data_IF_040308245336
#
_entry.id   IF_040308245336
#
_cell.length_a   1.000
_cell.length_b   1.000
_cell.length_c   1.000
_cell.angle_alpha   90.00
_cell.angle_beta   90.00
_cell.angle_gamma   90.00
#
_symmetry.space_group_name_H-M   'P 1'
#
loop_
_entity.id
_entity.type
_entity.pdbx_description
1 polymer ?
#
# COMPACT_ATOMS: atom_id res chain seq x y z
N UNK A 1 -41.43 43.52 37.03
CA UNK A 1 -40.33 43.45 36.39
C UNK A 1 -40.49 41.79 35.92
N UNK A 2 -39.88 41.98 35.17
CA UNK A 2 -39.70 40.56 34.19
C UNK A 2 -39.40 39.21 34.31
N UNK A 3 -40.06 38.27 34.17
CA UNK A 3 -39.22 36.80 33.83
C UNK A 3 -38.37 36.37 33.30
N UNK A 4 -37.51 35.26 33.48
CA UNK A 4 -36.90 34.51 32.90
C UNK A 4 -36.53 33.23 33.70
N UNK A 5 -36.82 32.16 33.28
CA UNK A 5 -36.27 30.24 33.78
C UNK A 5 -35.28 30.55 32.87
N UNK A 6 -34.03 30.08 33.55
CA UNK A 6 -32.64 30.12 32.51
C UNK A 6 -32.30 28.43 32.78
N UNK A 7 -32.76 27.77 31.44
CA UNK A 7 -32.54 26.85 30.83
C UNK A 7 -30.97 26.26 31.19
N UNK A 8 -30.09 24.98 31.36
CA UNK A 8 -29.08 24.42 30.57
C UNK A 8 -28.99 23.37 31.65
N UNK A 9 -29.13 21.59 31.42
CA UNK A 9 -28.54 20.66 31.74
C UNK A 9 -27.35 20.38 31.19
N UNK A 10 -26.18 20.61 31.79
CA UNK A 10 -24.59 20.07 31.17
C UNK A 10 -24.88 18.21 31.38
N UNK A 11 -25.53 17.73 30.18
CA UNK A 11 -24.85 16.44 29.87
C UNK A 11 -23.56 16.43 30.03
N UNK A 12 -22.85 15.65 31.50
CA UNK A 12 -21.55 15.24 31.16
C UNK A 12 -21.28 14.29 30.09
N UNK A 13 -20.00 15.01 29.25
CA UNK A 13 -19.16 13.96 28.43
C UNK A 13 -18.11 13.42 28.98
N UNK A 14 -18.53 11.58 29.17
CA UNK A 14 -17.56 11.23 29.84
C UNK A 14 -16.50 10.76 28.66
N UNK A 15 -14.88 11.29 29.00
CA UNK A 15 -13.98 11.14 28.25
C UNK A 15 -14.16 9.45 27.96
N UNK A 16 -14.28 9.64 26.73
CA UNK A 16 -14.13 7.93 26.34
C UNK A 16 -12.37 8.15 26.22
N UNK A 17 -11.89 7.26 27.01
CA UNK A 17 -10.60 6.68 27.06
C UNK A 17 -9.82 6.75 25.52
N UNK A 18 -8.89 7.93 25.32
CA UNK A 18 -7.93 7.32 24.28
C UNK A 18 -7.25 6.01 24.45
N UNK A 19 -7.18 5.19 24.49
CA UNK A 19 -6.18 3.80 24.97
C UNK A 19 -6.91 3.11 24.08
N UNK A 20 -6.29 2.74 22.81
CA UNK A 20 -5.41 1.77 22.45
C UNK A 20 -4.22 2.46 21.54
N UNK A 21 -3.10 2.07 22.18
CA UNK A 21 -1.93 1.84 21.08
C UNK A 21 -2.18 0.96 19.88
N UNK A 22 -2.98 1.25 18.89
CA UNK A 22 -2.91 0.28 18.08
C UNK A 22 -1.47 -0.42 17.69
N UNK A 23 -1.71 -1.52 17.10
CA UNK A 23 0.16 -2.22 17.20
C UNK A 23 0.10 -1.80 15.63
N UNK A 24 1.38 -1.09 15.54
CA UNK A 24 1.95 -0.53 13.96
C UNK A 24 1.49 -1.86 13.18
N UNK A 25 0.79 -1.69 12.39
CA UNK A 25 -0.08 -2.47 11.13
C UNK A 25 1.26 -2.67 10.07
N UNK A 26 1.63 -3.82 9.08
CA UNK A 26 2.15 -3.42 7.98
C UNK A 26 1.24 -2.76 7.20
N UNK A 27 1.43 -1.80 6.58
CA UNK A 27 1.33 -1.12 5.23
C UNK A 27 1.37 -2.01 4.01
N UNK A 28 0.06 -1.96 3.11
CA UNK A 28 -0.52 -2.76 2.23
C UNK A 28 -0.39 -1.25 0.54
N UNK A 29 0.22 -2.06 0.08
CA UNK A 29 -0.08 -0.86 -1.34
C UNK A 29 -0.39 -1.32 -2.70
N UNK A 30 -0.98 -1.04 -3.28
CA UNK A 30 -1.52 -1.22 -4.34
C UNK A 30 -1.32 -0.11 -5.03
N UNK A 31 -0.26 -0.57 -6.32
CA UNK A 31 -0.01 0.66 -7.40
C UNK A 31 -0.09 -0.29 -8.83
N UNK A 32 -1.31 0.33 -9.37
CA UNK A 32 -1.96 0.19 -10.99
C UNK A 32 -0.53 0.62 -11.49
N UNK A 33 -0.07 0.15 -12.53
CA UNK A 33 0.34 0.64 -13.91
C UNK A 33 -0.61 0.16 -15.12
N UNK A 34 -0.59 1.37 -16.04
CA UNK A 34 -0.98 1.30 -17.67
C UNK A 34 0.22 1.42 -18.25
N UNK A 35 0.42 -0.14 -18.62
CA UNK A 35 1.30 0.21 -20.08
C UNK A 35 0.63 -0.41 -21.56
N UNK A 36 1.16 0.24 -22.55
CA UNK A 36 0.70 -0.19 -23.90
C UNK A 36 1.19 -1.53 -23.68
N UNK A 37 -0.27 -2.42 -24.44
CA UNK A 37 0.39 -3.85 -24.60
C UNK A 37 1.37 -4.26 -25.01
N UNK A 38 2.25 -3.74 -25.87
CA UNK A 38 3.33 -3.61 -27.17
C UNK A 38 4.36 -3.51 -25.87
N UNK A 39 4.73 -3.00 -24.81
CA UNK A 39 5.74 -2.94 -23.86
C UNK A 39 5.41 -3.28 -22.42
N UNK A 40 4.68 -4.44 -22.43
CA UNK A 40 4.42 -4.90 -21.35
C UNK A 40 5.64 -5.92 -21.07
N UNK A 41 6.45 -6.58 -21.99
CA UNK A 41 7.43 -6.98 -21.66
C UNK A 41 8.33 -6.37 -21.06
N UNK A 42 8.90 -5.41 -21.81
CA UNK A 42 10.02 -3.96 -21.21
C UNK A 42 9.55 -3.76 -19.82
N UNK A 43 7.70 -3.54 -18.93
CA UNK A 43 7.98 -3.33 -17.93
C UNK A 43 8.40 -4.39 -17.39
N UNK A 44 8.31 -5.32 -17.59
CA UNK A 44 8.51 -6.38 -16.79
C UNK A 44 9.74 -7.31 -16.59
N UNK A 45 10.60 -6.40 -17.67
CA UNK A 45 12.07 -6.69 -18.02
C UNK A 45 12.65 -5.61 -17.00
N UNK A 46 12.16 -4.62 -16.82
CA UNK A 46 12.58 -3.29 -15.68
C UNK A 46 12.27 -3.60 -14.55
N UNK A 47 10.65 -4.03 -14.60
CA UNK A 47 10.23 -4.66 -13.22
C UNK A 47 11.47 -5.38 -12.37
N UNK A 48 11.92 -6.82 -13.11
CA UNK A 48 12.30 -7.77 -12.57
C UNK A 48 13.59 -7.48 -11.33
N UNK A 49 14.75 -6.64 -12.46
CA UNK A 49 15.85 -6.13 -11.07
C UNK A 49 14.98 -5.64 -9.85
N UNK A 50 14.23 -4.27 -9.90
CA UNK A 50 13.71 -3.94 -9.02
C UNK A 50 12.98 -5.01 -8.25
N UNK A 51 12.60 -5.48 -8.46
CA UNK A 51 11.73 -6.92 -7.65
C UNK A 51 12.87 -8.00 -6.73
N UNK A 52 13.84 -8.00 -7.41
CA UNK A 52 14.94 -8.86 -7.12
C UNK A 52 15.63 -8.13 -5.86
N UNK A 53 15.67 -6.62 -5.60
CA UNK A 53 15.97 -5.59 -4.53
C UNK A 53 14.98 -5.75 -3.61
N UNK A 54 13.54 -5.59 -3.92
CA UNK A 54 12.65 -5.48 -2.78
C UNK A 54 12.33 -6.46 -1.96
N UNK A 55 12.39 -7.55 -2.31
CA UNK A 55 11.98 -9.03 -1.51
C UNK A 55 13.69 -9.39 -0.54
N UNK A 56 14.44 -8.71 -0.62
CA UNK A 56 15.29 -8.86 0.21
C UNK A 56 15.16 -8.01 1.60
N UNK A 57 14.96 -6.71 0.97
CA UNK A 57 14.58 -5.49 2.56
C UNK A 57 13.69 -6.45 3.48
N UNK A 58 14.44 -6.48 4.34
CA UNK A 58 13.27 -6.94 5.61
C UNK A 58 12.20 -6.21 6.00
N UNK A 59 12.16 -5.27 5.80
CA UNK A 59 10.53 -4.64 5.56
C UNK A 59 9.56 -4.86 4.86
N UNK A 60 9.52 -5.64 3.68
CA UNK A 60 9.44 -5.99 2.55
C UNK A 60 8.31 -7.12 2.87
N UNK A 61 7.03 -7.77 3.35
CA UNK A 61 6.72 -8.52 3.77
C UNK A 61 5.67 -9.64 2.44
N UNK A 62 5.75 -8.72 1.86
CA UNK A 62 4.95 -9.44 0.37
C UNK A 62 5.22 -8.38 -0.77
N UNK A 63 5.08 -9.24 -1.82
CA UNK A 63 5.43 -8.85 -3.13
C UNK A 63 5.21 -9.45 -4.30
N UNK A 64 3.65 -9.22 -5.04
CA UNK A 64 3.25 -9.70 -5.98
C UNK A 64 2.88 -8.92 -7.08
N UNK A 65 2.80 -8.91 -8.65
CA UNK A 65 2.31 -8.44 -9.91
C UNK A 65 1.36 -9.60 -10.41
N UNK A 66 0.56 -8.96 -10.39
CA UNK A 66 -1.14 -9.39 -10.53
C UNK A 66 -0.89 -8.88 -12.44
N UNK A 67 -1.33 -9.07 -13.70
CA UNK A 67 -1.96 -8.99 -14.72
C UNK A 67 -3.66 -8.91 -14.34
N UNK A 68 -4.22 -7.69 -14.57
CA UNK A 68 -5.88 -7.61 -14.31
C UNK A 68 -6.40 -8.41 -15.50
N UNK A 69 -7.16 -9.30 -15.10
CA UNK A 69 -8.08 -10.14 -16.11
C UNK A 69 -8.95 -9.09 -16.96
N UNK A 70 -8.56 -9.41 -18.14
CA UNK A 70 -9.35 -8.83 -19.41
C UNK A 70 -9.02 -7.37 -19.60
N UNK A 71 -8.08 -6.96 -19.09
CA UNK A 71 -7.48 -5.43 -19.05
C UNK A 71 -5.97 -5.69 -19.56
N UNK A 72 -5.91 -5.85 -20.82
CA UNK A 72 -4.53 -6.31 -21.18
C UNK A 72 -3.74 -4.99 -21.18
N UNK A 73 -2.66 -4.70 -20.57
CA UNK A 73 -1.51 -3.67 -19.85
C UNK A 73 -1.95 -3.11 -19.26
N UNK A 74 -2.48 -3.83 -18.24
CA UNK A 74 -3.13 -3.26 -17.11
C UNK A 74 -2.45 -4.28 -15.84
N UNK A 75 -1.49 -3.56 -14.70
CA UNK A 75 -0.59 -4.56 -14.06
C UNK A 75 -0.72 -3.67 -12.69
N UNK A 76 -1.11 -4.46 -11.35
CA UNK A 76 -1.22 -4.41 -10.33
C UNK A 76 -0.20 -4.77 -9.65
N UNK A 77 0.93 -3.99 -8.78
CA UNK A 77 1.53 -4.86 -7.64
C UNK A 77 0.75 -4.54 -6.32
N UNK A 78 0.82 -5.34 -5.60
CA UNK A 78 0.72 -5.29 -4.30
C UNK A 78 2.00 -6.38 -3.55
N UNK A 79 1.95 -4.94 -2.22
CA UNK A 79 2.80 -5.06 -1.56
C UNK A 79 2.75 -4.64 0.10
N UNK A 80 3.71 -5.35 0.74
CA UNK A 80 3.03 -5.53 1.96
C UNK A 80 4.43 -5.05 2.72
N UNK A 81 4.70 -3.83 3.38
CA UNK A 81 5.79 -3.39 4.33
C UNK A 81 5.73 -2.91 5.71
N UNK A 82 6.41 -3.66 6.92
CA UNK A 82 6.95 -3.63 8.23
C UNK A 82 7.33 -2.19 8.17
N UNK A 83 7.01 -1.00 7.71
CA UNK A 83 7.20 0.28 8.00
C UNK A 83 5.75 1.24 7.57
N UNK A 84 6.10 2.56 8.72
CA UNK A 84 4.95 3.72 8.53
C UNK A 84 5.08 4.37 6.71
N UNK A 85 4.08 5.14 6.69
CA UNK A 85 4.56 6.00 5.18
C UNK A 85 5.54 7.30 5.94
N UNK A 86 6.18 7.54 6.20
CA UNK A 86 6.90 8.34 6.99
C UNK A 86 8.56 7.82 6.32
N UNK A 87 8.53 6.59 6.84
CA UNK A 87 9.62 5.84 6.28
C UNK A 87 9.63 5.12 5.09
N UNK A 88 8.16 5.00 4.63
CA UNK A 88 8.49 4.46 2.96
C UNK A 88 8.62 6.04 2.06
N UNK A 89 8.26 6.99 2.72
CA UNK A 89 8.93 8.40 1.65
C UNK A 89 10.07 8.89 1.77
N UNK A 90 11.02 8.80 3.11
CA UNK A 90 12.30 9.21 3.56
C UNK A 90 13.15 8.34 3.41
N UNK A 91 13.22 6.73 3.18
CA UNK A 91 13.90 5.90 3.01
C UNK A 91 13.61 5.26 1.60
N UNK A 92 12.41 4.39 1.71
CA UNK A 92 12.32 3.03 0.54
C UNK A 92 12.27 3.52 -0.89
N UNK A 93 10.72 5.04 -0.68
CA UNK A 93 11.30 5.49 -2.27
C UNK A 93 12.87 6.55 -2.77
N UNK A 94 13.13 6.63 -2.16
CA UNK A 94 15.07 7.39 -2.22
C UNK A 94 16.32 6.77 -2.81
N UNK A 95 15.85 5.08 -2.38
CA UNK A 95 16.84 3.90 -2.54
C UNK A 95 17.10 4.21 -4.59
N UNK A 96 18.46 3.91 -4.53
CA UNK A 96 19.16 4.13 -5.68
C UNK A 96 18.91 3.21 -6.52
N UNK A 97 18.61 2.28 -6.33
CA UNK A 97 17.73 1.04 -7.06
C UNK A 97 16.71 1.25 -7.88
N UNK A 98 15.67 2.30 -7.49
CA UNK A 98 14.62 2.45 -8.17
C UNK A 98 14.67 3.59 -9.52
N UNK A 99 15.92 3.76 -9.74
CA UNK A 99 15.87 4.62 -11.09
C UNK A 99 15.78 3.93 -12.31
N UNK A 100 16.60 2.66 -12.58
CA UNK A 100 16.76 1.96 -13.82
C UNK A 100 15.31 1.70 -14.05
N UNK A 101 14.39 1.70 -13.18
CA UNK A 101 12.49 1.60 -13.06
C UNK A 101 12.12 2.46 -13.29
N UNK A 102 12.28 3.41 -12.90
CA UNK A 102 11.42 4.52 -13.39
C UNK A 102 11.88 5.25 -14.93
N UNK A 103 13.00 4.99 -14.97
CA UNK A 103 13.58 6.06 -16.49
C UNK A 103 12.93 4.99 -17.66
N UNK A 104 12.43 3.62 -17.20
CA UNK A 104 12.38 2.93 -18.39
C UNK A 104 10.64 3.51 -18.42
N UNK A 105 9.89 3.04 -17.32
CA UNK A 105 8.25 3.00 -17.06
C UNK A 105 7.83 4.35 -17.56
N UNK A 106 8.37 5.03 -16.91
CA UNK A 106 7.94 6.79 -17.51
C UNK A 106 8.05 7.12 -18.59
N UNK A 107 8.63 6.19 -19.79
CA UNK A 107 8.50 6.70 -21.47
C UNK A 107 7.43 5.52 -21.78
N UNK A 108 7.27 4.49 -21.32
CA UNK A 108 6.33 3.80 -21.76
C UNK A 108 4.88 4.27 -20.96
N UNK A 109 4.74 4.27 -19.87
CA UNK A 109 3.56 4.40 -19.32
C UNK A 109 2.69 5.25 -20.23
N UNK A 110 1.48 5.14 -20.14
CA UNK A 110 0.44 5.95 -20.45
C UNK A 110 -0.20 7.20 -19.61
N UNK A 111 0.25 6.83 -18.16
CA UNK A 111 -0.43 7.74 -17.24
C UNK A 111 0.37 7.43 -15.96
N UNK A 112 0.92 8.45 -15.20
CA UNK A 112 1.49 8.09 -14.06
C UNK A 112 0.44 7.33 -13.40
N UNK A 113 1.23 6.33 -12.19
CA UNK A 113 0.77 5.41 -11.71
C UNK A 113 0.04 5.72 -10.44
N UNK A 114 -1.62 5.18 -10.77
CA UNK A 114 -2.44 4.81 -9.21
C UNK A 114 -2.01 4.30 -8.12
N UNK A 115 -1.42 5.02 -6.75
CA UNK A 115 -1.10 4.77 -5.24
C UNK A 115 -2.30 4.39 -4.72
N UNK A 116 -2.67 3.47 -3.73
CA UNK A 116 -3.28 3.63 -3.23
C UNK A 116 -2.73 2.70 -2.03
N UNK A 117 -2.91 3.41 -0.68
CA UNK A 117 -2.45 2.92 0.47
C UNK A 117 -3.51 2.25 1.48
N UNK A 118 -3.26 1.01 2.10
CA UNK A 118 -4.29 0.33 2.65
C UNK A 118 -3.85 0.03 4.15
N UNK A 119 -5.16 0.41 4.89
CA UNK A 119 -4.40 -0.12 6.11
C UNK A 119 -5.56 -1.58 6.61
N UNK A 120 -4.97 -2.93 7.12
CA UNK A 120 -5.66 -3.46 7.58
C UNK A 120 -6.90 -2.84 8.83
N UNK A 121 -7.53 -3.47 8.52
CA UNK A 121 -8.85 -3.45 9.69
C UNK A 121 -8.62 -4.90 10.73
N UNK A 122 -8.27 -4.23 11.94
CA UNK A 122 -8.21 -5.48 13.12
C UNK A 122 -9.49 -6.39 13.31
N UNK A 123 -9.00 -7.58 13.42
CA UNK A 123 -9.96 -8.84 13.38
C UNK A 123 -10.63 -9.26 12.10
N UNK A 124 -10.26 -8.47 10.95
CA UNK A 124 -10.54 -8.80 9.53
C UNK A 124 -9.39 -9.34 8.72
N UNK A 125 -8.43 -10.12 9.12
CA UNK A 125 -7.42 -10.50 8.56
C UNK A 125 -6.82 -11.87 8.41
N UNK A 126 -6.78 -12.71 7.78
CA UNK A 126 -6.56 -14.55 8.23
C UNK A 126 -5.78 -14.56 6.84
N UNK A 127 -3.98 -15.28 7.36
CA UNK A 127 -3.16 -15.68 6.89
C UNK A 127 -3.13 -16.99 6.92
N UNK A 128 -2.97 -17.59 5.84
CA UNK A 128 -2.97 -19.39 5.59
C UNK A 128 -1.48 -19.41 5.60
N UNK A 129 -0.83 -19.97 6.21
CA UNK A 129 0.56 -20.12 6.69
C UNK A 129 1.08 -21.31 5.65
N UNK A 130 0.65 -22.60 5.86
CA UNK A 130 0.63 -23.56 4.61
C UNK A 130 -1.21 -24.04 4.04
N UNK A 131 -1.10 -24.78 2.54
CA UNK A 131 -2.13 -25.59 2.92
C UNK A 131 -1.51 -26.99 2.35
N UNK A 132 -1.86 -28.11 2.93
CA UNK A 132 -0.93 -29.07 2.77
C UNK A 132 -0.84 -29.60 1.65
N UNK A 133 -0.15 -29.62 0.22
CA UNK A 133 0.06 -30.24 -1.12
C UNK A 133 1.36 -30.21 -0.95
N UNK A 134 2.02 -31.61 -0.73
CA UNK A 134 3.43 -32.15 -1.38
C UNK A 134 3.46 -31.90 -2.88
N UNK A 135 4.76 -31.52 -3.05
CA UNK A 135 4.74 -31.04 -4.93
C UNK A 135 5.33 -32.52 -5.02
#
# INVERSE_FOLDING_TARGET
MMTAQTITAKKEVKPQILSSVTPFQPLTIHITWIIPPSHVSQFYDALYPLKEKLVLEDECLYFNVFAIQGKPGFMRLVEMWDCDMEWMVEVQSQKEYYKGFFETVSRIALEPQKVEVLCSVEGFQFVRRERGRSF
#
